data_IF_015275006048
#
_entry.id   IF_015275006048
#
_cell.length_a   1.000
_cell.length_b   1.000
_cell.length_c   1.000
_cell.angle_alpha   90.00
_cell.angle_beta   90.00
_cell.angle_gamma   90.00
#
_symmetry.space_group_name_H-M   'P 1'
#
loop_
_entity.id
_entity.type
_entity.pdbx_description
1 polymer ?
#
# COMPACT_ATOMS: atom_id res chain seq x y z
N UNK A 1 0.10 14.02 -23.75
CA UNK A 1 0.60 13.34 -23.06
C UNK A 1 -0.01 12.06 -23.07
N UNK A 2 1.18 10.91 -23.28
CA UNK A 2 0.01 9.24 -23.43
C UNK A 2 0.34 8.96 -21.91
N UNK A 3 -1.05 9.08 -21.26
CA UNK A 3 -1.41 8.55 -20.05
C UNK A 3 -1.17 6.95 -20.18
N UNK A 4 0.14 6.38 -19.42
CA UNK A 4 0.66 5.46 -19.25
C UNK A 4 -0.40 4.33 -18.54
N UNK A 5 -0.80 3.21 -18.68
CA UNK A 5 -1.84 2.66 -18.54
C UNK A 5 -1.40 2.52 -16.91
N UNK A 6 -2.51 2.23 -15.92
CA UNK A 6 -2.16 1.60 -14.43
C UNK A 6 -1.19 0.55 -14.25
N UNK A 7 -1.52 -0.31 -15.36
CA UNK A 7 -0.83 -1.93 -15.79
C UNK A 7 0.55 -1.44 -15.25
N UNK A 8 1.66 -0.51 -16.35
CA UNK A 8 2.96 -0.15 -16.00
C UNK A 8 2.98 0.49 -14.81
N UNK A 9 2.73 1.27 -14.33
CA UNK A 9 2.60 2.41 -13.10
C UNK A 9 2.92 1.14 -11.94
N UNK A 10 3.78 2.19 -11.62
CA UNK A 10 4.78 0.69 -10.46
C UNK A 10 3.40 1.83 -8.95
N UNK A 11 3.67 0.90 -8.13
CA UNK A 11 2.40 1.67 -6.54
C UNK A 11 2.43 3.04 -6.21
N UNK A 12 4.04 3.70 -6.14
CA UNK A 12 3.90 5.14 -6.11
C UNK A 12 3.36 6.13 -7.35
N UNK A 13 3.59 5.68 -8.34
CA UNK A 13 3.22 6.51 -9.30
C UNK A 13 1.60 5.99 -9.50
N UNK A 14 0.86 5.26 -9.40
CA UNK A 14 -0.18 4.96 -8.82
C UNK A 14 -1.51 6.05 -7.82
N UNK A 15 -0.06 5.72 -6.77
CA UNK A 15 -0.31 7.09 -5.37
C UNK A 15 -0.47 8.00 -5.85
N UNK A 16 0.37 8.42 -6.42
CA UNK A 16 0.97 10.00 -7.01
C UNK A 16 -0.29 10.28 -7.88
N UNK A 17 -0.59 9.64 -8.79
CA UNK A 17 -1.75 9.69 -10.06
C UNK A 17 -3.17 10.32 -8.66
N UNK A 18 -3.13 9.58 -7.95
CA UNK A 18 -4.45 10.04 -6.86
C UNK A 18 -4.59 11.23 -6.90
N UNK A 19 -3.25 11.88 -6.31
CA UNK A 19 -3.29 13.02 -5.93
C UNK A 19 -2.91 12.79 -4.76
N UNK A 20 -2.57 11.96 -3.96
CA UNK A 20 -2.55 11.66 -2.52
C UNK A 20 -0.89 12.17 -2.01
N UNK A 21 -1.05 12.94 -1.00
CA UNK A 21 0.78 13.22 -0.43
C UNK A 21 0.69 11.60 0.99
N UNK A 22 1.89 11.60 0.83
CA UNK A 22 2.48 10.34 1.84
C UNK A 22 2.54 10.81 3.25
N UNK A 23 2.67 12.40 3.44
CA UNK A 23 2.80 12.78 5.29
C UNK A 23 1.03 12.64 5.51
N UNK A 24 0.43 13.63 4.65
CA UNK A 24 -1.58 13.19 4.89
C UNK A 24 -1.73 11.97 5.12
N UNK A 25 -1.43 11.20 3.95
CA UNK A 25 -1.88 9.92 4.00
C UNK A 25 -1.77 9.18 5.20
N UNK A 26 -0.24 9.00 5.61
CA UNK A 26 0.10 8.31 6.69
C UNK A 26 -0.31 8.62 7.90
N UNK A 27 -0.22 10.19 8.17
CA UNK A 27 -1.14 11.13 9.35
C UNK A 27 -2.64 10.54 9.22
N UNK A 28 -3.27 10.43 8.40
CA UNK A 28 -4.85 10.12 8.32
C UNK A 28 -5.04 8.83 8.95
N UNK A 29 -4.61 7.73 8.49
CA UNK A 29 -4.17 6.68 9.13
C UNK A 29 -3.73 6.19 10.24
N UNK A 30 -2.77 6.83 10.74
CA UNK A 30 -2.34 6.93 12.18
C UNK A 30 -1.10 5.93 12.11
N UNK A 31 -0.71 6.28 10.59
CA UNK A 31 1.24 5.24 10.17
C UNK A 31 1.98 6.32 10.52
N UNK A 32 3.13 5.75 10.11
CA UNK A 32 4.52 5.89 10.32
C UNK A 32 4.81 6.12 8.54
N UNK A 33 5.35 7.67 8.21
CA UNK A 33 5.70 7.90 7.20
C UNK A 33 6.60 6.70 6.44
N UNK A 34 7.73 6.38 6.88
CA UNK A 34 8.49 5.28 7.12
C UNK A 34 7.66 4.25 6.28
N UNK A 35 7.15 3.47 7.08
CA UNK A 35 6.06 2.36 6.75
C UNK A 35 5.30 2.64 5.68
N UNK A 36 4.58 4.05 5.25
CA UNK A 36 4.42 4.38 3.76
C UNK A 36 5.46 3.87 2.59
N UNK A 37 6.31 4.39 2.89
CA UNK A 37 7.90 3.90 1.91
C UNK A 37 8.26 2.90 1.88
N UNK A 38 8.23 2.33 2.84
CA UNK A 38 8.62 0.76 2.80
C UNK A 38 7.54 -0.42 1.95
N UNK A 39 6.19 -0.05 2.14
CA UNK A 39 4.97 -0.14 2.19
C UNK A 39 5.36 -0.22 0.00
N UNK A 40 5.40 1.28 -0.55
CA UNK A 40 5.62 1.77 -1.65
C UNK A 40 6.75 0.83 -2.22
N UNK A 41 7.96 0.26 -1.40
CA UNK A 41 9.20 -0.34 -1.88
C UNK A 41 9.15 -1.84 -2.36
N UNK A 42 7.84 -2.44 -1.54
CA UNK A 42 7.65 -3.56 -1.43
C UNK A 42 8.58 -4.65 -0.51
N UNK A 43 9.33 -3.84 0.59
CA UNK A 43 10.01 -4.11 1.72
C UNK A 43 8.97 -4.21 2.94
N UNK A 44 7.97 -3.73 3.02
CA UNK A 44 6.95 -4.44 4.36
C UNK A 44 5.58 -4.46 3.69
N UNK A 45 5.43 -6.01 3.32
CA UNK A 45 4.03 -6.69 2.90
C UNK A 45 2.89 -6.60 4.50
N UNK A 46 3.08 -6.65 5.58
CA UNK A 46 2.78 -6.83 6.57
C UNK A 46 2.06 -8.85 7.15
N UNK A 47 3.23 -9.16 5.91
CA UNK A 47 3.46 -10.59 6.29
C UNK A 47 4.18 -10.90 7.84
N UNK A 48 5.05 -10.47 8.31
CA UNK A 48 5.73 -10.84 9.18
C UNK A 48 4.87 -10.66 10.42
N UNK A 49 4.67 -11.77 11.25
CA UNK A 49 4.00 -12.17 12.21
C UNK A 49 4.51 -12.08 13.92
N UNK A 50 5.52 -10.94 13.87
CA UNK A 50 6.02 -10.60 15.13
C UNK A 50 6.64 -8.66 15.33
N UNK A 51 5.98 -8.07 14.28
CA UNK A 51 6.27 -6.76 15.16
C UNK A 51 4.97 -6.15 14.99
N UNK A 52 4.91 -5.37 15.94
CA UNK A 52 3.75 -4.23 15.88
C UNK A 52 3.38 -3.75 15.02
N UNK A 53 4.63 -3.21 14.46
CA UNK A 53 4.83 -2.35 12.85
C UNK A 53 3.62 -3.22 12.07
N UNK A 54 3.33 -4.54 11.72
CA UNK A 54 2.79 -5.16 10.83
C UNK A 54 1.40 -5.00 10.36
N UNK A 55 0.66 -4.39 11.60
CA UNK A 55 -0.64 -3.78 11.83
C UNK A 55 -0.58 -2.54 11.02
N UNK A 56 0.22 -1.58 11.29
CA UNK A 56 0.35 -0.12 10.49
C UNK A 56 0.08 -0.51 9.06
N UNK A 57 1.03 -1.81 8.70
CA UNK A 57 1.24 -1.81 7.22
C UNK A 57 0.10 -2.48 6.60
N UNK A 58 -0.97 -3.51 6.94
CA UNK A 58 -1.93 -4.32 6.96
C UNK A 58 -3.13 -3.17 7.18
N UNK A 59 -3.06 -2.16 7.45
CA UNK A 59 -3.69 -1.26 7.36
C UNK A 59 -4.09 -0.06 6.77
N UNK A 60 -2.98 0.33 6.01
CA UNK A 60 -2.25 1.18 4.96
C UNK A 60 -2.28 0.58 3.49
N UNK A 61 -2.38 -0.52 3.40
CA UNK A 61 -2.38 -1.39 2.02
C UNK A 61 -3.41 -2.29 2.04
N UNK A 62 -4.61 -2.30 3.23
CA UNK A 62 -6.06 -2.27 3.10
C UNK A 62 -6.17 -1.10 2.49
N UNK A 63 -6.15 -0.23 2.82
CA UNK A 63 -6.37 1.22 2.28
C UNK A 63 -5.62 1.72 0.98
N UNK A 64 -4.74 1.58 0.78
CA UNK A 64 -4.71 1.75 -0.82
C UNK A 64 -4.96 1.03 -1.62
N UNK A 65 -6.04 -0.64 -0.74
CA UNK A 65 -6.48 -1.46 -1.86
C UNK A 65 -8.18 -0.96 -2.47
N UNK A 66 -8.88 -0.31 -1.27
CA UNK A 66 -10.10 0.88 -1.24
C UNK A 66 -9.63 1.80 -2.17
N UNK A 67 -8.46 2.57 -2.02
CA UNK A 67 -8.17 3.72 -3.31
C UNK A 67 -8.08 2.75 -4.58
N UNK A 68 -7.87 1.66 -4.50
CA UNK A 68 -7.65 1.46 -6.42
C UNK A 68 -6.05 1.45 -6.51
N UNK A 69 -5.34 1.98 -5.64
CA UNK A 69 -4.02 2.16 -5.95
C UNK A 69 -3.40 1.06 -5.87
N UNK A 70 -3.36 0.36 -4.67
CA UNK A 70 -2.83 -1.13 -4.68
C UNK A 70 -3.73 -2.25 -5.93
N UNK A 71 -3.27 -2.83 -6.40
CA UNK A 71 -3.47 -3.78 -7.27
C UNK A 71 -2.95 -5.02 -7.20
N UNK A 72 -4.03 -6.13 -7.08
CA UNK A 72 -3.94 -7.66 -6.54
C UNK A 72 -4.21 -7.83 -5.23
N UNK A 73 -4.32 -9.43 -5.07
CA UNK A 73 -4.08 -9.89 -3.78
C UNK A 73 -3.63 -9.27 -2.73
N UNK A 74 -3.74 -8.91 -1.14
CA UNK A 74 -3.35 -8.40 0.02
C UNK A 74 -2.54 -9.68 0.38
N UNK A 75 -0.74 -9.23 0.81
CA UNK A 75 0.27 -10.56 0.74
C UNK A 75 -0.15 -11.00 1.76
N UNK A 76 -1.35 -10.97 2.78
CA UNK A 76 -1.54 -11.75 3.62
C UNK A 76 -3.18 -12.59 3.18
N UNK A 77 -3.74 -12.33 2.31
CA UNK A 77 -4.82 -13.29 2.01
C UNK A 77 -4.07 -14.33 1.13
N UNK A 78 -3.90 -15.15 1.96
CA UNK A 78 -3.51 -16.06 1.51
C UNK A 78 -4.92 -16.96 1.05
N UNK A 79 -5.07 -16.77 -0.25
CA UNK A 79 -6.24 -17.41 -0.82
C UNK A 79 -6.51 -18.37 0.26
N UNK A 80 -8.03 -18.51 0.75
CA UNK A 80 -8.71 -19.72 1.05
C UNK A 80 -9.31 -20.09 -0.27
N UNK A 81 -8.44 -21.42 -1.26
CA UNK A 81 -9.01 -22.00 -2.10
C UNK A 81 -9.28 -23.33 -1.01
N UNK A 82 -10.65 -23.21 -1.09
CA UNK A 82 -11.67 -24.67 -0.47
C UNK A 82 -12.04 -24.84 -1.76
#
# INVERSE_FOLDING_TARGET
MMKKSLKDMNLRERFDSRGFSPMAYAKAFGVDRSTLYDVFKGNSTGTKQSNKKSGDVRKIIAQLKKDKVWIGPLPWEKKEEQ
#
